data_IF_580620881810
#
_entry.id   IF_580620881810
#
_cell.length_a   1.000
_cell.length_b   1.000
_cell.length_c   1.000
_cell.angle_alpha   90.00
_cell.angle_beta   90.00
_cell.angle_gamma   90.00
#
_symmetry.space_group_name_H-M   'P 1'
#
loop_
_entity.id
_entity.type
_entity.pdbx_description
1 polymer ?
#
# COMPACT_ATOMS: atom_id res chain seq x y z
N UNK A 1 13.32 -17.63 14.60
CA UNK A 1 12.04 -16.98 14.32
C UNK A 1 11.74 -15.81 14.92
N UNK A 2 12.06 -14.43 14.26
CA UNK A 2 11.15 -13.45 14.43
C UNK A 2 9.73 -12.90 15.76
N UNK A 3 10.02 -12.61 16.52
CA UNK A 3 9.26 -12.21 17.40
C UNK A 3 8.24 -11.42 16.57
N UNK A 4 6.61 -11.67 16.42
CA UNK A 4 5.70 -10.47 16.02
C UNK A 4 5.25 -10.17 16.86
N UNK A 5 4.31 -8.71 16.31
CA UNK A 5 4.09 -7.98 17.66
C UNK A 5 2.45 -8.43 17.41
N UNK A 6 1.68 -8.31 18.35
CA UNK A 6 -0.02 -8.76 18.53
C UNK A 6 -0.82 -7.76 17.89
N UNK A 7 -0.15 -6.51 17.60
CA UNK A 7 -1.09 -5.04 17.17
C UNK A 7 -1.18 -4.95 16.23
N UNK A 8 0.58 -5.49 15.45
CA UNK A 8 0.42 -5.26 13.91
C UNK A 8 2.13 -5.53 13.83
N UNK A 9 2.29 -5.79 12.66
CA UNK A 9 3.63 -6.42 12.11
C UNK A 9 3.36 -6.25 10.71
N UNK A 10 4.96 -6.04 9.58
CA UNK A 10 5.57 -6.26 8.63
C UNK A 10 6.04 -7.68 8.16
N UNK A 11 5.43 -8.25 7.67
CA UNK A 11 6.47 -9.57 6.84
C UNK A 11 6.65 -9.27 5.86
N UNK A 12 7.67 -9.84 5.40
CA UNK A 12 8.28 -9.98 3.81
C UNK A 12 8.63 -11.24 3.33
N UNK A 13 8.03 -12.23 2.79
CA UNK A 13 8.45 -13.25 1.78
C UNK A 13 9.92 -12.76 0.48
N UNK A 14 10.70 -13.22 1.04
CA UNK A 14 11.73 -13.37 -0.02
C UNK A 14 12.02 -14.79 -0.94
N UNK A 15 12.56 -14.60 -1.53
CA UNK A 15 13.01 -15.59 -2.80
C UNK A 15 14.53 -15.57 -2.29
N UNK A 16 15.05 -16.87 -2.92
CA UNK A 16 16.33 -17.20 -2.38
C UNK A 16 17.41 -16.18 -3.07
N UNK A 17 16.91 -15.34 -4.15
CA UNK A 17 17.64 -14.78 -4.79
C UNK A 17 17.42 -12.84 -4.00
N UNK A 18 16.73 -12.75 -3.31
CA UNK A 18 16.51 -11.43 -2.39
C UNK A 18 15.21 -10.95 -3.45
N UNK A 19 14.63 -11.29 -3.77
CA UNK A 19 13.46 -10.66 -4.62
C UNK A 19 12.02 -11.12 -3.56
N UNK A 20 10.98 -9.67 -3.61
CA UNK A 20 10.15 -9.42 -2.69
C UNK A 20 8.95 -10.67 -3.57
N UNK A 21 8.81 -11.98 -2.74
CA UNK A 21 7.57 -11.98 -3.29
C UNK A 21 6.17 -12.22 -3.07
N UNK A 22 6.24 -11.63 -1.72
CA UNK A 22 4.94 -11.16 -0.72
C UNK A 22 5.26 -9.80 0.44
N UNK A 23 4.50 -9.31 0.46
CA UNK A 23 4.66 -8.35 1.69
C UNK A 23 3.35 -8.00 2.00
N UNK A 24 3.28 -7.98 3.79
CA UNK A 24 2.15 -7.77 4.39
C UNK A 24 2.26 -6.99 5.20
N UNK A 25 1.90 -6.01 5.73
CA UNK A 25 1.50 -4.88 6.86
C UNK A 25 0.08 -5.32 7.46
N UNK A 26 -0.01 -6.35 8.64
CA UNK A 26 -1.32 -6.65 9.17
C UNK A 26 -1.25 -5.21 10.67
N UNK A 27 -2.60 -5.23 10.73
CA UNK A 27 -2.47 -5.12 12.44
C UNK A 27 -3.94 -5.79 12.86
N UNK A 28 -4.23 -5.40 13.99
CA UNK A 28 -5.14 -6.37 14.63
C UNK A 28 -6.31 -6.66 14.43
N UNK A 29 -7.16 -5.33 13.70
CA UNK A 29 -8.30 -4.93 12.76
C UNK A 29 -8.58 -5.43 12.01
N UNK A 30 -7.28 -5.97 11.25
CA UNK A 30 -7.73 -7.25 10.45
C UNK A 30 -8.60 -8.36 10.57
N UNK A 31 -8.53 -9.10 11.73
CA UNK A 31 -9.38 -9.98 12.67
C UNK A 31 -10.91 -10.15 12.08
N UNK A 32 -11.38 -8.60 12.49
CA UNK A 32 -12.81 -8.11 11.61
C UNK A 32 -13.55 -9.31 12.95
N UNK A 33 -13.24 -9.19 14.07
CA UNK A 33 -13.56 -9.71 15.46
C UNK A 33 -12.86 -9.14 16.83
N UNK A 34 -13.62 -8.55 17.73
CA UNK A 34 -13.03 -7.85 18.59
C UNK A 34 -12.44 -8.65 19.68
N UNK A 35 -13.06 -10.18 19.54
CA UNK A 35 -12.76 -11.43 20.45
C UNK A 35 -11.49 -12.46 20.08
N UNK A 36 -11.39 -12.24 18.81
CA UNK A 36 -10.40 -13.57 18.81
C UNK A 36 -9.18 -12.41 18.08
N UNK A 37 -9.16 -11.20 18.05
CA UNK A 37 -7.92 -10.31 17.99
C UNK A 37 -7.15 -10.14 19.37
N UNK A 38 -7.79 -10.62 20.48
CA UNK A 38 -6.73 -10.74 21.88
C UNK A 38 -5.99 -11.84 21.77
N UNK A 39 -6.18 -12.71 20.97
CA UNK A 39 -4.73 -13.43 20.50
C UNK A 39 -6.01 -15.24 20.52
N UNK A 40 -4.82 -16.30 20.21
CA UNK A 40 -5.59 -17.52 20.20
C UNK A 40 -6.17 -18.16 18.88
N UNK A 41 -6.15 -16.87 17.91
CA UNK A 41 -6.79 -17.49 16.21
C UNK A 41 -5.63 -16.85 15.22
N UNK A 42 -5.49 -17.62 14.08
CA UNK A 42 -4.96 -17.06 13.39
C UNK A 42 -5.25 -15.70 12.20
N UNK A 43 -4.57 -15.06 11.27
CA UNK A 43 -5.06 -14.08 10.48
C UNK A 43 -4.79 -15.21 9.47
N UNK A 44 -5.70 -15.14 8.39
CA UNK A 44 -5.89 -16.22 7.22
C UNK A 44 -6.03 -15.51 6.45
N UNK A 45 -5.18 -15.35 5.28
CA UNK A 45 -5.82 -15.38 3.95
C UNK A 45 -7.33 -15.68 3.28
N UNK A 46 -8.16 -14.91 2.85
CA UNK A 46 -8.94 -15.74 2.31
C UNK A 46 -9.22 -15.96 0.57
N UNK A 47 -8.67 -15.31 -0.51
CA UNK A 47 -8.16 -15.73 -1.69
C UNK A 47 -6.43 -15.67 -1.49
N UNK A 48 -5.97 -16.85 -1.85
CA UNK A 48 -4.63 -16.93 -2.24
C UNK A 48 -3.85 -16.84 -3.83
N UNK A 49 -5.00 -16.85 -5.17
CA UNK A 49 -4.91 -16.15 -5.90
C UNK A 49 -5.04 -14.62 -6.07
N UNK A 50 -5.18 -14.24 -5.02
CA UNK A 50 -5.02 -12.33 -5.24
C UNK A 50 -4.13 -11.91 -3.84
N UNK A 51 -2.93 -12.36 -3.61
CA UNK A 51 -2.33 -11.98 -2.89
C UNK A 51 -2.06 -10.69 -1.78
N UNK A 52 -2.09 -9.54 -3.25
CA UNK A 52 -2.24 -8.18 -3.00
C UNK A 52 -3.40 -7.24 -2.59
N UNK A 53 -4.92 -7.82 -2.23
CA UNK A 53 -5.60 -7.45 -2.01
C UNK A 53 -5.68 -6.68 -0.24
N UNK A 54 -4.71 -6.43 0.19
CA UNK A 54 -4.70 -6.27 1.27
C UNK A 54 -5.72 -6.69 2.34
N UNK A 55 -5.80 -5.86 3.56
CA UNK A 55 -6.88 -6.12 4.48
C UNK A 55 -7.86 -7.01 4.08
N UNK A 56 -8.33 -6.46 3.10
CA UNK A 56 -10.44 -7.14 2.60
C UNK A 56 -9.92 -8.44 2.01
N UNK A 57 -8.70 -8.33 1.88
CA UNK A 57 -8.02 -10.36 2.03
C UNK A 57 -7.93 -11.25 2.39
N UNK A 58 -8.39 -10.64 4.40
CA UNK A 58 -7.53 -10.78 5.42
C UNK A 58 -8.81 -11.43 6.22
N UNK A 59 -8.62 -12.67 7.25
CA UNK A 59 -9.97 -12.26 8.19
C UNK A 59 -9.27 -12.96 9.34
N UNK A 60 -9.94 -13.17 10.56
CA UNK A 60 -9.93 -14.22 11.51
C UNK A 60 -10.29 -15.55 11.33
N UNK A 61 -9.14 -16.43 11.82
CA UNK A 61 -9.63 -18.13 11.22
C UNK A 61 -10.79 -18.29 11.96
N UNK A 62 -12.05 -19.27 11.05
CA UNK A 62 -12.95 -19.62 11.41
C UNK A 62 -12.88 -21.47 12.58
N UNK A 63 -11.56 -21.91 12.00
CA UNK A 63 -11.39 -23.28 12.44
C UNK A 63 -11.19 -23.42 14.16
N UNK A 64 -11.86 -24.01 14.78
CA UNK A 64 -12.49 -24.54 16.00
C UNK A 64 -10.79 -24.38 17.13
N UNK A 65 -9.88 -24.47 16.07
CA UNK A 65 -8.30 -24.77 17.01
C UNK A 65 -7.70 -23.51 17.20
N UNK A 66 -8.17 -22.67 16.84
CA UNK A 66 -7.22 -21.21 16.40
C UNK A 66 -6.85 -20.64 14.59
N UNK A 67 -6.90 -22.16 14.17
CA UNK A 67 -6.06 -21.67 12.94
C UNK A 67 -6.23 -23.32 12.11
N UNK A 68 -5.39 -22.49 10.88
CA UNK A 68 -5.69 -24.12 9.55
C UNK A 68 -4.01 -24.11 9.38
N UNK A 69 -2.93 -24.31 9.84
CA UNK A 69 -1.44 -24.52 9.18
C UNK A 69 -1.60 -25.89 8.65
N UNK A 70 -0.84 -25.88 7.51
CA UNK A 70 -0.55 -27.20 6.40
C UNK A 70 -1.90 -27.58 6.31
N UNK A 71 -3.38 -27.18 5.82
CA UNK A 71 -4.49 -26.69 5.32
C UNK A 71 -4.87 -25.66 4.43
N UNK A 72 -5.89 -25.97 3.90
CA UNK A 72 -6.64 -24.78 2.89
C UNK A 72 -7.12 -23.74 3.85
N UNK A 73 -6.86 -22.49 4.29
CA UNK A 73 -7.24 -21.82 5.21
C UNK A 73 -8.86 -21.69 5.59
N UNK A 74 -9.87 -21.56 6.75
CA UNK A 74 -10.87 -22.17 6.71
C UNK A 74 -11.75 -20.95 6.51
N UNK A 75 -11.39 -19.53 6.06
CA UNK A 75 -12.22 -18.41 5.43
C UNK A 75 -11.81 -18.48 3.90
N UNK A 76 -11.21 -19.96 3.20
CA UNK A 76 -11.13 -19.45 1.88
C UNK A 76 -12.30 -19.32 0.99
N UNK A 77 -12.16 -18.31 0.04
CA UNK A 77 -13.17 -17.73 -0.71
C UNK A 77 -12.31 -16.93 -1.80
N UNK A 78 -12.88 -17.18 -2.94
CA UNK A 78 -12.79 -15.98 -3.82
C UNK A 78 -13.23 -14.58 -3.61
N UNK A 79 -12.39 -13.58 -3.33
CA UNK A 79 -12.45 -12.49 -2.85
C UNK A 79 -12.68 -11.55 -4.67
N UNK A 80 -13.82 -11.03 -4.77
CA UNK A 80 -13.75 -9.95 -6.04
C UNK A 80 -13.53 -8.53 -5.52
N UNK A 81 -12.27 -8.00 -5.88
CA UNK A 81 -12.27 -6.67 -6.08
C UNK A 81 -12.54 -5.73 -7.36
N UNK A 82 -13.25 -4.71 -6.73
CA UNK A 82 -13.67 -3.93 -7.76
C UNK A 82 -13.56 -2.10 -7.02
N UNK A 83 -12.67 -2.25 -5.71
CA UNK A 83 -12.23 -1.28 -5.19
C UNK A 83 -10.92 -0.40 -6.18
N UNK A 84 -10.83 1.09 -6.32
CA UNK A 84 -10.00 1.54 -7.55
C UNK A 84 -9.01 2.29 -6.15
N UNK A 85 -8.36 2.31 -6.27
CA UNK A 85 -6.60 2.64 -5.59
C UNK A 85 -7.00 4.48 -5.58
N UNK A 86 -7.11 4.96 -4.30
CA UNK A 86 -7.70 6.34 -3.57
C UNK A 86 -6.03 6.73 -3.48
N UNK A 87 -5.94 8.59 -3.28
CA UNK A 87 -4.74 9.00 -3.16
C UNK A 87 -4.95 9.10 -1.13
N UNK A 88 -4.69 8.95 -0.37
CA UNK A 88 -4.58 8.94 0.89
C UNK A 88 -4.28 10.92 1.76
N UNK A 89 -3.26 10.79 1.40
CA UNK A 89 -2.32 12.14 1.46
C UNK A 89 -0.84 12.07 0.76
N UNK A 90 -0.41 13.34 0.84
CA UNK A 90 1.04 13.53 0.05
C UNK A 90 1.61 14.25 1.07
N UNK A 91 2.95 14.14 0.85
CA UNK A 91 4.35 14.68 1.59
C UNK A 91 5.61 14.91 0.62
N UNK A 92 6.60 15.64 1.55
CA UNK A 92 7.18 16.41 0.82
C UNK A 92 8.87 15.36 1.79
N UNK A 93 9.38 14.26 1.43
CA UNK A 93 10.17 13.45 2.21
C UNK A 93 11.63 14.08 2.28
N UNK A 94 11.97 15.15 1.37
CA UNK A 94 12.96 15.97 1.06
C UNK A 94 12.22 17.37 0.15
N UNK A 95 13.52 18.12 -0.40
CA UNK A 95 13.07 19.47 -1.26
C UNK A 95 13.23 18.88 -2.83
N UNK A 96 13.03 17.61 -2.83
CA UNK A 96 13.40 17.31 -4.43
C UNK A 96 12.52 15.94 -4.54
N UNK A 97 11.83 15.32 -3.54
CA UNK A 97 11.34 13.68 -3.21
C UNK A 97 9.77 14.21 -2.67
N UNK A 98 8.71 13.83 -3.82
CA UNK A 98 7.21 13.56 -3.45
C UNK A 98 6.84 12.39 -2.57
N UNK A 99 6.31 12.31 -1.71
CA UNK A 99 5.85 10.81 -1.49
C UNK A 99 3.98 10.80 -1.75
N UNK A 100 3.45 10.02 -2.32
CA UNK A 100 1.98 10.00 -2.44
C UNK A 100 1.69 8.68 -1.94
N UNK A 101 0.79 8.30 -0.45
CA UNK A 101 0.20 7.62 -0.64
C UNK A 101 -1.16 6.87 -0.78
N UNK A 102 -1.54 6.11 -1.45
CA UNK A 102 -2.61 5.17 -1.64
C UNK A 102 -3.59 4.47 -0.90
N UNK A 103 -4.63 3.80 -0.88
CA UNK A 103 -5.43 2.97 -0.26
C UNK A 103 -4.83 1.82 -0.25
N UNK A 104 -4.52 1.27 -1.36
CA UNK A 104 -3.65 -0.22 -1.72
C UNK A 104 -2.69 -0.25 -2.27
N UNK A 105 -2.10 -1.10 -2.72
CA UNK A 105 -0.96 -1.06 -3.39
C UNK A 105 -1.06 -1.01 -5.16
N UNK A 106 -0.64 -0.39 -5.50
CA UNK A 106 -0.24 0.45 -7.02
C UNK A 106 0.83 -0.53 -7.53
N UNK A 107 0.22 -0.72 -9.36
CA UNK A 107 0.74 -1.67 -9.51
C UNK A 107 1.79 -1.29 -11.11
N UNK A 108 1.21 -0.38 -11.33
CA UNK A 108 2.19 0.23 -12.74
C UNK A 108 2.24 1.62 -12.72
N UNK A 109 3.20 2.53 -13.19
CA UNK A 109 3.11 3.59 -13.27
C UNK A 109 3.32 4.50 -14.85
N UNK A 110 2.67 3.54 -16.00
CA UNK A 110 3.61 3.75 -17.17
C UNK A 110 3.38 4.75 -17.88
N UNK A 111 2.50 6.04 -17.42
CA UNK A 111 2.62 7.11 -17.80
C UNK A 111 3.02 8.45 -16.20
N UNK A 112 4.44 8.23 -16.55
CA UNK A 112 5.09 9.38 -15.42
C UNK A 112 4.64 10.64 -15.88
N UNK A 113 4.71 10.89 -17.06
CA UNK A 113 4.80 11.89 -17.97
C UNK A 113 3.73 13.04 -18.04
N UNK A 114 2.74 12.15 -17.51
CA UNK A 114 1.05 12.55 -17.14
C UNK A 114 1.33 13.13 -15.52
N UNK A 115 1.85 12.78 -15.26
CA UNK A 115 2.32 13.72 -13.90
C UNK A 115 2.24 14.98 -14.00
N UNK A 116 1.28 15.85 -13.68
CA UNK A 116 1.42 17.31 -13.34
C UNK A 116 1.22 18.07 -12.09
N UNK A 117 2.27 19.02 -12.07
CA UNK A 117 2.15 19.73 -10.67
C UNK A 117 2.41 20.90 -10.78
N UNK A 118 1.19 21.87 -10.11
CA UNK A 118 1.29 23.28 -10.16
C UNK A 118 1.96 23.75 -8.89
N UNK A 119 2.08 24.72 -8.74
CA UNK A 119 2.98 25.90 -9.25
C UNK A 119 4.06 24.71 -10.33
N UNK A 120 4.46 24.68 -11.39
CA UNK A 120 5.18 24.04 -12.15
C UNK A 120 6.65 23.30 -11.54
N UNK A 121 6.74 21.94 -11.39
CA UNK A 121 7.59 21.13 -11.24
C UNK A 121 8.07 20.27 -11.86
N UNK A 122 9.07 20.21 -12.60
CA UNK A 122 9.68 19.10 -13.55
C UNK A 122 9.81 17.74 -12.79
N UNK A 123 8.75 16.71 -13.11
CA UNK A 123 9.19 14.77 -12.39
C UNK A 123 10.10 14.76 -13.17
N UNK A 124 11.30 14.41 -12.92
CA UNK A 124 12.56 13.21 -13.04
C UNK A 124 11.84 11.85 -13.16
N UNK A 125 11.55 11.26 -12.60
CA UNK A 125 10.92 10.19 -12.76
C UNK A 125 9.99 9.87 -11.45
N UNK A 126 9.13 8.43 -11.72
CA UNK A 126 8.50 8.37 -10.26
C UNK A 126 8.59 6.63 -10.60
N UNK A 127 8.47 6.32 -9.38
CA UNK A 127 8.43 4.83 -8.86
C UNK A 127 7.31 4.58 -7.75
N UNK A 128 6.96 3.36 -7.89
CA UNK A 128 6.44 2.41 -6.26
C UNK A 128 7.36 2.08 -5.13
N UNK A 129 7.34 2.57 -4.23
CA UNK A 129 8.15 2.13 -3.18
C UNK A 129 7.88 0.18 -2.79
N UNK A 130 8.72 -0.59 -2.57
CA UNK A 130 8.92 -1.55 -1.97
C UNK A 130 8.75 -1.66 -0.32
N UNK A 131 8.10 -2.83 0.27
CA UNK A 131 8.02 -3.41 -0.07
C UNK A 131 5.96 -3.93 -0.38
N UNK A 132 5.94 -2.75 -0.01
CA UNK A 132 4.36 -2.87 -0.42
C UNK A 132 3.62 -2.31 -1.12
N UNK A 133 4.25 -1.07 -1.79
CA UNK A 133 3.97 -0.66 -3.11
C UNK A 133 2.51 0.74 -2.89
N UNK A 134 2.07 0.35 -2.19
CA UNK A 134 1.25 1.31 -1.46
C UNK A 134 1.36 3.18 -1.48
N UNK A 135 2.89 3.02 -2.08
CA UNK A 135 3.55 4.74 -1.96
C UNK A 135 3.98 4.52 -3.43
N UNK A 136 3.85 5.98 -3.96
CA UNK A 136 4.53 6.71 -5.28
C UNK A 136 5.27 7.70 -4.75
N UNK A 137 6.41 7.04 -5.40
CA UNK A 137 7.82 8.25 -5.30
C UNK A 137 8.15 9.09 -6.34
N UNK A 138 7.70 10.30 -6.27
CA UNK A 138 8.21 11.17 -7.44
C UNK A 138 9.24 11.83 -6.94
N UNK A 139 10.16 11.88 -8.25
CA UNK A 139 11.57 12.33 -7.73
C UNK A 139 11.65 13.58 -8.47
N UNK A 140 11.86 14.75 -8.23
CA UNK A 140 11.82 16.09 -9.30
C UNK A 140 13.05 16.52 -9.51
N UNK A 141 13.28 17.03 -10.79
CA UNK A 141 14.03 17.67 -11.21
C UNK A 141 14.60 18.93 -10.53
N UNK A 142 14.32 19.09 -9.24
CA UNK A 142 14.46 20.67 -9.35
C UNK A 142 14.17 20.58 -7.81
N UNK A 143 14.56 21.32 -6.82
CA UNK A 143 14.77 21.80 -5.69
C UNK A 143 12.43 22.41 -5.21
N UNK A 144 12.03 21.91 -4.59
CA UNK A 144 10.31 22.64 -4.48
C UNK A 144 11.15 23.87 -3.44
N UNK A 145 9.96 24.73 -3.68
CA UNK A 145 10.99 26.06 -2.86
C UNK A 145 9.80 25.36 -1.54
N UNK A 146 10.23 26.52 -0.50
CA UNK A 146 9.91 26.68 0.85
C UNK A 146 8.61 27.16 1.25
N UNK A 147 7.64 27.05 1.96
CA UNK A 147 6.58 27.60 2.01
C UNK A 147 5.36 28.02 0.81
N UNK A 148 5.69 26.93 -0.09
CA UNK A 148 5.01 27.18 -1.77
C UNK A 148 4.24 25.80 -1.30
N UNK A 149 2.68 25.62 -1.53
CA UNK A 149 2.17 24.48 -1.70
C UNK A 149 1.65 24.06 -3.49
N UNK A 150 2.01 22.80 -3.73
CA UNK A 150 2.17 22.27 -4.75
C UNK A 150 0.72 21.22 -5.28
N UNK A 151 -0.18 21.56 -6.10
CA UNK A 151 -1.08 20.26 -6.38
C UNK A 151 -0.81 19.80 -7.35
N UNK A 152 -0.74 18.66 -6.85
CA UNK A 152 0.00 17.26 -7.92
C UNK A 152 -1.41 16.25 -8.50
N UNK A 153 -1.55 16.39 -9.90
CA UNK A 153 -2.12 15.71 -10.74
C UNK A 153 -1.73 14.48 -11.09
N UNK A 154 -2.44 13.06 -10.56
CA UNK A 154 -1.62 11.94 -10.97
C UNK A 154 -2.58 11.83 -11.95
N UNK A 155 -2.26 10.78 -12.94
CA UNK A 155 -3.30 10.04 -13.85
C UNK A 155 -3.75 8.32 -13.39
N UNK A 156 -4.64 8.06 -13.66
CA UNK A 156 -5.02 6.97 -13.28
C UNK A 156 -4.00 6.19 -13.17
N UNK A 157 -4.08 5.35 -11.95
CA UNK A 157 -3.39 4.52 -11.77
C UNK A 157 -3.85 2.90 -11.33
N UNK A 158 -3.28 1.90 -11.58
CA UNK A 158 -3.97 0.83 -11.52
C UNK A 158 -3.48 0.06 -10.50
N UNK A 159 -4.66 -1.11 -9.74
CA UNK A 159 -3.94 -1.98 -8.85
C UNK A 159 -3.74 -3.53 -9.29
N UNK A 160 -3.77 -4.04 -8.32
CA UNK A 160 -3.04 -5.41 -9.12
C UNK A 160 -4.41 -6.56 -9.38
N UNK A 161 -5.17 -6.16 -8.96
CA UNK A 161 -6.63 -6.40 -9.84
C UNK A 161 -6.93 -6.19 -10.78
N UNK A 162 -6.22 -4.80 -11.38
CA UNK A 162 -6.53 -4.31 -12.86
C UNK A 162 -8.16 -3.12 -12.82
N UNK A 163 -7.99 -2.88 -11.25
CA UNK A 163 -8.96 -1.69 -11.06
C UNK A 163 -8.17 -0.14 -11.40
N UNK A 164 -8.85 0.67 -12.45
CA UNK A 164 -8.05 2.10 -12.68
C UNK A 164 -8.53 2.75 -12.04
N UNK A 165 -8.14 3.60 -11.04
CA UNK A 165 -8.48 5.10 -10.56
C UNK A 165 -8.98 6.15 -11.23
N UNK A 166 -9.58 6.82 -11.46
CA UNK A 166 -9.70 8.28 -12.37
C UNK A 166 -8.80 9.44 -11.72
N UNK A 167 -8.38 9.95 -12.34
CA UNK A 167 -6.98 11.24 -12.51
C UNK A 167 -7.97 11.84 -10.56
N UNK A 168 -6.48 11.98 -10.26
CA UNK A 168 -6.77 12.57 -8.78
C UNK A 168 -6.07 13.52 -8.88
N UNK A 169 -6.24 14.76 -8.08
CA UNK A 169 -5.29 15.63 -7.40
C UNK A 169 -5.06 16.02 -5.66
N UNK A 170 -4.21 15.89 -5.70
CA UNK A 170 -3.34 16.03 -4.00
C UNK A 170 -2.54 17.22 -3.88
N UNK A 171 -2.82 18.12 -2.74
CA UNK A 171 -1.72 19.02 -2.42
C UNK A 171 -0.42 18.64 -1.41
N UNK A 172 0.95 18.96 -1.50
CA UNK A 172 2.08 18.76 -0.78
C UNK A 172 2.59 20.60 -0.68
N UNK A 173 3.26 20.64 0.54
CA UNK A 173 4.31 21.57 0.62
C UNK A 173 5.30 21.29 1.40
N UNK A 174 6.69 21.94 1.17
CA UNK A 174 7.22 22.16 2.00
C UNK A 174 7.96 22.86 3.39
N UNK A 175 7.72 22.73 4.39
CA UNK A 175 7.93 23.77 5.78
C UNK A 175 9.20 23.62 6.57
N UNK A 176 10.04 24.13 6.16
CA UNK A 176 11.10 23.67 7.65
C UNK A 176 10.38 24.23 8.78
N UNK A 177 10.96 23.12 9.70
CA UNK A 177 10.67 24.36 10.87
C UNK A 177 11.96 24.55 11.61
N UNK A 178 11.85 25.88 11.76
CA UNK A 178 12.80 26.95 12.25
C UNK A 178 13.44 26.91 13.87
#
# INVERSE_FOLDING_TARGET
MPTLDNDGDTLILLSPSGKIVHAVAWNKTWYHNDVKQEGGWSLEMMDAGRPCLGKENWAASKDLKGGSPGRKNSIAATVNDTTKPTILYSYMADSSTIMIVFSEPIRDLSNTNAIMIDPTLAVAAASTKPPLFETMVIKLSGAAKEREIYSISVPGTSDCSGNISNVQTVKTGRFSVS
#
